data_IF_181920130648
#
_entry.id   IF_181920130648
#
_cell.length_a   1.000
_cell.length_b   1.000
_cell.length_c   1.000
_cell.angle_alpha   90.00
_cell.angle_beta   90.00
_cell.angle_gamma   90.00
#
_symmetry.space_group_name_H-M   'P 1'
#
loop_
_entity.id
_entity.type
_entity.pdbx_description
1 polymer ?
#
# COMPACT_ATOMS: atom_id res chain seq x y z
N UNK A 1 -15.39 -19.53 -2.33
CA UNK A 1 -15.30 -17.95 -2.92
C UNK A 1 -14.24 -16.83 -1.88
N UNK A 2 -13.55 -16.85 -2.53
CA UNK A 2 -12.27 -15.73 -1.73
C UNK A 2 -12.69 -14.26 -2.33
N UNK A 3 -12.84 -13.51 -0.67
CA UNK A 3 -12.61 -12.37 -1.15
C UNK A 3 -11.99 -11.65 -0.98
N UNK A 4 -11.19 -10.84 -1.20
CA UNK A 4 -9.86 -9.87 -1.42
C UNK A 4 -9.48 -9.07 0.30
N UNK A 5 -10.55 -9.15 0.90
CA UNK A 5 -10.60 -8.39 2.05
C UNK A 5 -10.35 -9.77 2.81
N UNK A 6 -10.28 -10.51 2.60
CA UNK A 6 -10.07 -12.05 3.64
C UNK A 6 -8.72 -12.07 3.48
N UNK A 7 -7.86 -11.88 2.85
CA UNK A 7 -6.02 -11.66 2.83
C UNK A 7 -5.58 -11.27 3.73
N UNK A 8 -4.13 -11.70 4.50
CA UNK A 8 -3.84 -11.44 5.15
C UNK A 8 -2.27 -11.36 5.34
N UNK A 9 -1.80 -10.28 5.32
CA UNK A 9 -0.31 -10.20 5.38
C UNK A 9 0.69 -11.29 6.45
N UNK A 10 1.20 -11.88 6.23
CA UNK A 10 2.33 -12.72 6.96
C UNK A 10 3.37 -11.90 7.25
N UNK A 11 4.10 -11.80 8.46
CA UNK A 11 5.45 -11.62 8.68
C UNK A 11 6.10 -11.84 10.39
N UNK A 12 6.82 -12.46 10.04
CA UNK A 12 7.75 -12.47 11.18
C UNK A 12 8.62 -11.69 11.69
N UNK A 13 8.70 -11.41 13.13
CA UNK A 13 9.34 -10.39 14.17
C UNK A 13 10.02 -10.59 15.07
N UNK A 14 10.79 -10.65 15.55
CA UNK A 14 11.10 -10.81 16.67
C UNK A 14 11.08 -12.27 17.81
N UNK A 15 10.96 -13.27 16.75
CA UNK A 15 10.83 -15.08 16.73
C UNK A 15 9.52 -15.45 16.68
N UNK A 16 8.01 -14.08 16.40
CA UNK A 16 7.27 -14.36 16.40
C UNK A 16 6.18 -14.36 15.08
N UNK A 17 5.34 -15.00 14.75
CA UNK A 17 4.58 -14.88 13.47
C UNK A 17 3.37 -14.32 13.51
N UNK A 18 3.09 -13.40 12.89
CA UNK A 18 2.56 -12.06 12.86
C UNK A 18 1.47 -12.29 11.87
N UNK A 19 0.29 -12.01 11.75
CA UNK A 19 -0.42 -11.14 10.48
C UNK A 19 -1.46 -10.33 10.76
N UNK A 20 -1.24 -9.50 9.43
CA UNK A 20 -2.52 -8.34 9.76
C UNK A 20 -3.52 -8.46 8.33
N UNK A 21 -4.54 -8.34 8.30
CA UNK A 21 -5.64 -8.05 7.26
C UNK A 21 -5.02 -6.92 6.34
N UNK A 22 -5.32 -7.49 4.98
CA UNK A 22 -4.37 -6.67 4.15
C UNK A 22 -5.19 -5.42 4.16
N UNK A 23 -6.82 -5.93 4.07
CA UNK A 23 -7.71 -4.41 3.95
C UNK A 23 -7.33 -3.39 5.02
N UNK A 24 -7.03 -3.85 6.19
CA UNK A 24 -7.01 -2.88 6.90
C UNK A 24 -4.90 -2.03 7.14
N UNK A 25 -4.08 -2.45 6.34
CA UNK A 25 -2.90 -1.90 5.92
C UNK A 25 -3.30 -0.51 4.63
N UNK A 26 -3.31 0.44 5.60
CA UNK A 26 -2.53 2.20 4.57
C UNK A 26 -1.60 1.50 3.59
N UNK A 27 -0.57 1.35 4.00
CA UNK A 27 1.02 1.66 3.30
C UNK A 27 1.52 0.73 4.03
N UNK A 28 3.07 0.84 2.98
CA UNK A 28 3.92 0.22 3.74
C UNK A 28 4.79 0.85 3.36
N UNK A 29 6.19 1.17 4.16
CA UNK A 29 6.89 2.72 4.46
C UNK A 29 8.08 1.53 4.65
N UNK A 30 9.25 1.66 3.87
CA UNK A 30 10.54 1.35 4.12
C UNK A 30 11.46 2.00 4.49
N UNK A 31 12.30 2.01 5.68
CA UNK A 31 13.29 2.69 6.18
C UNK A 31 14.45 1.92 6.63
N UNK A 32 15.48 2.31 6.02
CA UNK A 32 16.62 1.42 6.37
C UNK A 32 16.55 -0.52 5.87
N UNK A 33 16.84 -1.08 6.89
CA UNK A 33 16.75 -2.40 6.41
C UNK A 33 15.42 -2.65 6.98
N UNK A 34 13.93 -2.02 7.41
CA UNK A 34 12.55 -2.55 8.33
C UNK A 34 11.82 -1.66 7.67
N UNK A 35 10.41 -2.65 7.27
CA UNK A 35 9.60 -2.00 6.89
C UNK A 35 8.44 -1.77 7.09
N UNK A 36 7.50 -0.64 7.62
CA UNK A 36 6.80 -0.54 8.76
C UNK A 36 5.24 -0.89 8.00
N UNK A 37 4.26 -1.45 8.37
CA UNK A 37 2.87 -1.53 8.06
C UNK A 37 1.86 -0.72 8.97
N UNK A 38 1.61 0.60 8.21
CA UNK A 38 0.51 1.27 8.86
C UNK A 38 -0.52 1.53 8.47
N UNK A 39 -1.70 0.88 9.70
CA UNK A 39 -2.52 0.66 9.31
C UNK A 39 -3.74 1.92 10.49
N UNK A 40 -4.48 2.03 10.07
CA UNK A 40 -5.02 3.27 10.50
C UNK A 40 -4.86 3.53 11.91
N UNK A 41 -4.84 2.65 13.02
CA UNK A 41 -4.53 2.82 14.57
C UNK A 41 -2.98 2.38 14.93
N UNK A 42 -2.62 1.49 14.38
CA UNK A 42 -1.41 1.16 14.86
C UNK A 42 -0.43 1.12 13.72
N UNK A 43 0.98 0.77 14.38
CA UNK A 43 2.15 0.73 13.23
C UNK A 43 2.51 -0.57 13.42
N UNK A 44 3.33 -1.83 12.63
CA UNK A 44 3.66 -2.62 13.10
C UNK A 44 5.12 -2.64 12.01
N UNK A 45 6.04 -3.65 12.60
CA UNK A 45 7.48 -3.50 12.05
C UNK A 45 7.72 -4.48 11.71
N UNK A 46 8.66 -4.97 10.47
CA UNK A 46 9.77 -6.32 10.48
C UNK A 46 10.82 -6.04 9.50
N UNK A 47 11.93 -7.12 9.03
CA UNK A 47 13.24 -6.75 8.50
C UNK A 47 12.52 -7.33 7.01
N UNK A 48 13.09 -6.69 6.10
CA UNK A 48 12.45 -6.79 4.92
C UNK A 48 12.53 -5.93 3.69
N UNK A 49 12.16 -6.42 2.42
CA UNK A 49 12.41 -5.47 1.09
C UNK A 49 10.85 -5.46 0.99
N UNK A 50 10.77 -4.00 0.24
CA UNK A 50 9.56 -3.53 -0.25
C UNK A 50 9.20 -3.79 -1.51
N UNK A 51 10.21 -4.29 -2.63
CA UNK A 51 10.16 -4.70 -3.55
C UNK A 51 9.56 -6.19 -3.84
N UNK A 52 9.96 -6.99 -2.42
CA UNK A 52 9.61 -8.39 -2.54
C UNK A 52 8.40 -8.27 -1.77
N UNK A 53 7.53 -7.45 -1.40
CA UNK A 53 6.13 -7.17 -0.96
C UNK A 53 5.32 -6.80 -2.36
N UNK A 54 5.91 -5.68 -2.81
CA UNK A 54 5.30 -4.91 -3.84
C UNK A 54 4.79 -6.63 -5.07
N UNK A 55 5.61 -7.21 -5.11
CA UNK A 55 5.60 -8.44 -5.86
C UNK A 55 4.57 -9.80 -5.65
N UNK A 56 4.96 -9.72 -4.25
CA UNK A 56 3.94 -10.75 -3.67
C UNK A 56 2.69 -10.14 -3.67
N UNK A 57 2.13 -8.72 -3.42
CA UNK A 57 1.11 -8.30 -3.60
C UNK A 57 0.60 -8.54 -5.02
N UNK A 58 1.46 -8.42 -6.25
CA UNK A 58 0.84 -8.00 -7.81
C UNK A 58 0.74 -9.41 -8.01
N UNK A 59 1.23 -10.49 -7.60
CA UNK A 59 0.97 -12.12 -7.97
C UNK A 59 -0.53 -12.23 -7.54
N UNK A 60 -0.94 -11.66 -5.85
CA UNK A 60 -2.45 -11.99 -5.52
C UNK A 60 -3.10 -10.85 -6.05
N UNK A 61 -2.74 -10.01 -7.10
CA UNK A 61 -3.88 -9.01 -7.83
C UNK A 61 -4.14 -8.03 -6.99
N UNK A 62 -3.93 -7.69 -5.78
CA UNK A 62 -4.09 -6.88 -4.67
C UNK A 62 -3.77 -5.38 -4.93
N UNK A 63 -4.47 -4.32 -5.14
CA UNK A 63 -3.95 -3.01 -5.60
C UNK A 63 -3.76 -2.03 -4.87
N UNK A 64 -1.88 -2.41 -4.45
CA UNK A 64 -1.20 -1.63 -4.37
C UNK A 64 -0.47 -0.84 -4.92
N UNK A 65 0.22 0.50 -4.74
CA UNK A 65 0.80 1.28 -5.61
C UNK A 65 2.31 1.86 -4.89
N UNK A 66 3.26 1.68 -5.94
CA UNK A 66 4.38 2.00 -6.15
C UNK A 66 4.65 3.14 -5.97
N UNK A 67 4.15 4.29 -4.99
CA UNK A 67 4.24 5.85 -5.24
C UNK A 67 6.01 5.89 -4.89
N UNK A 68 6.49 5.68 -4.34
CA UNK A 68 7.85 6.45 -4.38
C UNK A 68 8.82 4.89 -3.34
N UNK A 69 10.29 4.70 -3.92
CA UNK A 69 10.97 4.40 -2.99
C UNK A 69 10.93 3.31 -2.06
N UNK A 70 10.26 4.23 -0.95
CA UNK A 70 9.94 3.71 0.33
C UNK A 70 8.54 3.82 0.65
N UNK A 71 7.41 3.62 -0.19
CA UNK A 71 6.12 4.03 -0.02
C UNK A 71 5.81 3.08 -1.38
N UNK A 72 4.76 1.80 -0.36
CA UNK A 72 3.65 1.42 -1.36
C UNK A 72 2.09 1.12 -0.62
N UNK A 73 1.81 1.93 -1.46
CA UNK A 73 0.41 2.53 -0.80
C UNK A 73 -1.28 1.52 -1.27
N UNK A 74 -1.88 1.14 -0.29
CA UNK A 74 -3.28 0.67 -0.67
C UNK A 74 -4.16 1.47 -1.41
N UNK A 75 -4.46 1.22 -2.70
CA UNK A 75 -5.01 1.68 -3.33
C UNK A 75 -6.49 2.17 -2.99
N UNK A 76 -7.01 1.15 -2.48
CA UNK A 76 -8.41 1.32 -1.50
C UNK A 76 -8.52 2.58 0.06
N UNK A 77 -7.17 2.63 0.16
CA UNK A 77 -7.15 3.64 1.04
C UNK A 77 -6.90 4.53 0.67
N UNK A 78 -6.53 5.21 -0.74
CA UNK A 78 -6.63 6.55 -0.60
C UNK A 78 -6.96 7.54 -0.71
N UNK A 79 -7.60 8.94 -0.11
CA UNK A 79 -8.37 9.74 0.04
C UNK A 79 -8.32 10.02 -0.87
N UNK A 80 -7.46 11.06 -0.97
CA UNK A 80 -7.21 11.73 -2.48
C UNK A 80 -5.72 11.61 -3.38
N UNK A 81 -5.48 12.29 -4.26
CA UNK A 81 -4.77 11.96 -5.92
C UNK A 81 -4.43 13.23 -6.28
N UNK A 82 -3.29 13.30 -6.25
CA UNK A 82 -2.42 14.51 -7.01
C UNK A 82 -1.91 13.80 -7.78
N UNK A 83 -1.33 15.10 -8.96
CA UNK A 83 0.09 14.35 -9.64
C UNK A 83 1.19 13.78 -8.95
N UNK A 84 1.55 14.70 -8.28
CA UNK A 84 2.78 14.54 -7.41
C UNK A 84 2.83 14.32 -5.42
N UNK A 85 1.18 13.79 -5.58
CA UNK A 85 1.52 13.21 -4.18
C UNK A 85 0.23 12.47 -4.50
N UNK A 86 0.05 11.68 -2.59
CA UNK A 86 -1.28 11.19 -2.44
C UNK A 86 -1.58 11.31 -1.07
N UNK A 87 -2.77 11.17 -0.57
CA UNK A 87 -3.31 11.65 0.94
C UNK A 87 -4.23 10.39 1.20
N UNK A 88 -3.67 9.85 2.27
CA UNK A 88 -4.00 8.61 2.64
C UNK A 88 -5.29 8.66 3.61
N UNK A 89 -5.79 8.15 4.17
CA UNK A 89 -7.31 7.61 4.74
C UNK A 89 -6.87 8.34 6.26
N UNK A 90 -5.49 7.99 6.70
CA UNK A 90 -4.87 8.72 8.26
C UNK A 90 -4.70 10.30 7.70
N UNK A 91 -4.86 10.69 6.50
CA UNK A 91 -4.54 12.28 6.28
C UNK A 91 -2.92 12.42 6.31
N UNK A 92 -2.53 11.06 6.26
CA UNK A 92 -0.76 11.17 5.68
C UNK A 92 -0.80 11.58 4.35
N UNK A 93 0.15 12.57 4.08
CA UNK A 93 0.43 13.07 2.69
C UNK A 93 1.96 12.03 2.29
N UNK A 94 1.79 11.61 0.82
CA UNK A 94 3.13 10.85 0.38
C UNK A 94 3.25 11.13 -0.58
N UNK A 95 4.62 11.83 -0.71
CA UNK A 95 4.79 12.49 -2.56
C UNK A 95 5.07 10.79 -3.27
N UNK A 96 4.45 11.40 -4.24
CA UNK A 96 5.53 10.91 -5.69
C UNK A 96 6.24 10.85 -6.13
N UNK A 97 7.43 10.12 -6.32
CA UNK A 97 8.85 10.28 -6.88
C UNK A 97 8.39 10.79 -8.09
N UNK A 98 9.18 11.85 -8.95
CA UNK A 98 9.26 12.20 -10.23
C UNK A 98 9.46 11.47 -11.32
N UNK A 99 10.04 10.40 -11.08
CA UNK A 99 10.09 9.49 -12.65
C UNK A 99 8.97 8.42 -12.17
N UNK A 100 8.36 8.29 -10.87
CA UNK A 100 6.78 7.43 -11.20
C UNK A 100 5.74 8.29 -11.19
N UNK A 101 6.06 9.64 -11.73
CA UNK A 101 3.88 10.12 -11.47
C UNK A 101 3.15 10.00 -12.80
N UNK A 102 3.82 9.88 -13.71
CA UNK A 102 3.32 9.24 -15.10
C UNK A 102 2.79 8.06 -15.05
N UNK A 103 3.49 7.17 -14.32
CA UNK A 103 2.90 5.65 -14.21
C UNK A 103 1.49 5.64 -13.17
N UNK A 104 2.01 6.29 -11.81
CA UNK A 104 1.04 5.95 -11.00
C UNK A 104 -0.03 7.12 -11.71
N UNK A 105 -0.36 8.26 -12.20
CA UNK A 105 -1.13 8.77 -12.47
C UNK A 105 -2.35 7.78 -13.38
N UNK A 106 -1.51 6.86 -14.35
CA UNK A 106 -2.17 6.10 -15.21
C UNK A 106 -2.57 4.94 -14.23
N UNK A 107 -2.00 4.44 -13.29
CA UNK A 107 -2.10 3.10 -12.63
C UNK A 107 -3.65 3.69 -11.79
N UNK A 108 -3.37 4.66 -11.06
CA UNK A 108 -4.39 5.29 -10.53
C UNK A 108 -6.16 5.46 -11.49
N UNK A 109 -6.15 6.24 -12.51
CA UNK A 109 -7.13 5.85 -13.37
C UNK A 109 -7.57 4.85 -13.94
N UNK A 110 -6.81 4.01 -14.29
CA UNK A 110 -7.48 2.64 -14.96
C UNK A 110 -7.46 1.65 -13.84
N UNK A 111 -7.56 2.03 -12.40
CA UNK A 111 -7.82 0.80 -11.26
C UNK A 111 -9.66 0.63 -11.25
N UNK A 112 -10.32 -0.50 -11.64
CA UNK A 112 -11.56 -0.50 -11.87
C UNK A 112 -12.64 -1.16 -10.77
N UNK A 113 -11.96 -1.56 -9.79
CA UNK A 113 -12.81 -2.66 -8.56
C UNK A 113 -13.54 -1.99 -7.31
N UNK A 114 -13.93 -0.76 -7.97
CA UNK A 114 -15.46 -0.32 -7.52
C UNK A 114 -16.22 0.78 -8.60
N UNK A 115 -17.13 1.09 -8.21
CA UNK A 115 -17.79 2.08 -9.12
C UNK A 115 -17.80 3.64 -8.39
N UNK A 116 -17.88 4.26 -9.42
CA UNK A 116 -17.61 5.56 -9.00
C UNK A 116 -18.62 6.71 -9.65
N UNK A 117 -18.94 7.73 -8.55
CA UNK A 117 -19.57 8.78 -9.18
C UNK A 117 -18.84 10.08 -9.66
N UNK A 118 -18.80 10.15 -10.56
CA UNK A 118 -17.94 11.72 -10.91
C UNK A 118 -18.68 12.67 -10.66
N UNK A 119 -17.59 14.30 -10.35
CA UNK A 119 -18.60 15.49 -10.34
C UNK A 119 -17.68 15.93 -11.89
#
# INVERSE_FOLDING_TARGET
DINSGDFYFRYSYQRMNHKVLIRDILYFESSKRKVFIVTREETFEFYGKLNEIENSLKVCKISFLRVHQSFLVNYKHIKGQSYDFVVMDNEKKISISEDRRKLISEQYCSMEDTYYVDR
#
